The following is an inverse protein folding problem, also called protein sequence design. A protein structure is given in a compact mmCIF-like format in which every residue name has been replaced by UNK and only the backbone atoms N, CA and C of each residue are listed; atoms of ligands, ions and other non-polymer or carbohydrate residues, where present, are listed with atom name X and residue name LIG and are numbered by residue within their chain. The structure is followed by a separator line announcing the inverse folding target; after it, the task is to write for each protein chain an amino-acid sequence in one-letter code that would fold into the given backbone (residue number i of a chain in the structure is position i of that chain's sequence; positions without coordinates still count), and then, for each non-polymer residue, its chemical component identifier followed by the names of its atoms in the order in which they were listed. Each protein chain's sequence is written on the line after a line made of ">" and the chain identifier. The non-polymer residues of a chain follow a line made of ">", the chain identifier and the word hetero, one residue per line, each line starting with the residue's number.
data_IF_583120197232
#
_entry.id   IF_583120197232
#
_cell.length_a   1.000
_cell.length_b   1.000
_cell.length_c   1.000
_cell.angle_alpha   90.00
_cell.angle_beta   90.00
_cell.angle_gamma   90.00
#
_symmetry.space_group_name_H-M   'P 1'
#
loop_
_entity.id
_entity.type
_entity.pdbx_description
1 polymer ?
#
# COMPACT_ATOMS: atom_id res chain seq x y z
N UNK A 1 -13.57 -22.21 -29.02
CA UNK A 1 -14.05 -21.08 -28.76
C UNK A 1 -12.47 -20.02 -28.67
N UNK A 2 -12.90 -18.85 -29.14
CA UNK A 2 -11.83 -17.05 -28.68
C UNK A 2 -12.79 -17.20 -27.22
N UNK A 3 -11.47 -16.42 -26.50
CA UNK A 3 -11.86 -16.55 -25.25
C UNK A 3 -11.37 -15.06 -24.80
N UNK A 4 -11.99 -14.36 -24.25
CA UNK A 4 -11.54 -12.73 -23.91
C UNK A 4 -11.82 -12.44 -22.52
N UNK A 5 -10.49 -12.15 -21.70
CA UNK A 5 -10.88 -12.08 -20.13
C UNK A 5 -11.13 -10.56 -20.26
N UNK A 6 -12.01 -9.99 -19.35
CA UNK A 6 -13.28 -8.73 -18.93
C UNK A 6 -12.00 -8.39 -17.73
N UNK A 7 -10.79 -8.71 -17.44
CA UNK A 7 -10.08 -8.01 -17.09
C UNK A 7 -8.86 -6.95 -18.47
N UNK A 8 -8.99 -7.46 -19.20
CA UNK A 8 -7.79 -7.14 -20.15
C UNK A 8 -8.45 -5.55 -20.76
N UNK A 9 -9.69 -5.37 -21.00
CA UNK A 9 -10.11 -4.22 -21.31
C UNK A 9 -10.49 -3.74 -20.05
N UNK A 10 -10.62 -3.68 -18.96
CA UNK A 10 -10.26 -2.59 -17.70
C UNK A 10 -9.38 -2.31 -17.95
N UNK A 11 -8.55 -2.36 -18.00
CA UNK A 11 -6.85 -2.20 -17.39
C UNK A 11 -6.41 -1.33 -19.05
N UNK A 12 -7.42 -1.44 -20.08
CA UNK A 12 -7.04 -0.59 -21.07
C UNK A 12 -7.20 1.18 -21.07
N UNK A 13 -6.48 1.63 -21.56
CA UNK A 13 -6.75 3.46 -21.06
C UNK A 13 -7.93 3.82 -22.16
N UNK A 14 -8.59 4.85 -21.87
CA UNK A 14 -9.71 5.27 -22.17
C UNK A 14 -9.77 5.13 -23.83
N UNK A 15 -8.73 5.97 -25.06
CA UNK A 15 -8.37 5.96 -25.97
C UNK A 15 -8.61 4.62 -27.19
N UNK A 16 -7.84 3.87 -26.34
CA UNK A 16 -7.26 2.33 -26.50
C UNK A 16 -9.07 1.34 -26.56
N UNK A 17 -9.92 1.80 -25.61
CA UNK A 17 -10.89 1.51 -25.58
C UNK A 17 -11.53 1.93 -26.58
N UNK A 18 -11.97 3.10 -26.64
CA UNK A 18 -12.89 3.51 -28.28
C UNK A 18 -12.39 3.31 -29.18
N UNK A 19 -10.95 3.24 -30.16
CA UNK A 19 -10.31 2.68 -31.01
C UNK A 19 -10.77 1.33 -31.21
N UNK A 20 -10.72 0.08 -30.34
CA UNK A 20 -11.43 -1.02 -30.07
C UNK A 20 -12.52 -0.94 -30.62
N UNK A 21 -13.56 -0.38 -29.49
CA UNK A 21 -14.96 -0.31 -29.94
C UNK A 21 -15.60 0.29 -31.52
N UNK A 22 -14.79 1.00 -31.82
CA UNK A 22 -14.96 1.32 -33.11
C UNK A 22 -14.68 0.37 -34.25
N UNK A 23 -13.46 -0.23 -34.06
CA UNK A 23 -13.16 -1.69 -34.66
C UNK A 23 -14.11 -3.30 -34.65
N UNK A 24 -15.39 -2.71 -33.49
CA UNK A 24 -16.17 -3.56 -33.25
C UNK A 24 -17.62 -2.63 -33.89
N UNK A 25 -17.47 -1.22 -34.77
CA UNK A 25 -18.61 -0.54 -35.49
C UNK A 25 -19.52 -0.74 -33.93
N UNK A 26 -19.05 -0.33 -32.79
CA UNK A 26 -20.02 -0.12 -31.60
C UNK A 26 -20.21 1.65 -31.96
N UNK A 27 -21.48 2.22 -32.18
CA UNK A 27 -21.82 4.07 -32.76
C UNK A 27 -21.32 4.32 -31.72
N UNK A 28 -20.88 6.06 -31.66
CA UNK A 28 -21.23 6.58 -30.56
C UNK A 28 -20.18 6.11 -29.48
N UNK A 29 -19.17 5.40 -29.95
CA UNK A 29 -18.43 4.86 -28.89
C UNK A 29 -17.40 6.55 -28.06
N UNK A 30 -17.22 7.24 -28.59
CA UNK A 30 -16.36 8.56 -27.84
C UNK A 30 -17.21 9.01 -27.21
N UNK A 31 -18.54 9.43 -27.04
CA UNK A 31 -19.59 9.70 -25.99
C UNK A 31 -19.75 9.09 -24.78
N UNK A 32 -19.63 8.03 -24.82
CA UNK A 32 -20.19 6.79 -23.92
C UNK A 32 -18.66 7.06 -23.29
N UNK A 33 -19.49 6.66 -21.54
CA UNK A 33 -19.02 6.15 -20.19
C UNK A 33 -18.32 5.26 -20.53
N UNK A 34 -17.21 5.09 -19.84
CA UNK A 34 -16.01 3.65 -19.79
C UNK A 34 -17.22 2.88 -19.81
N UNK A 35 -18.16 2.37 -18.43
CA UNK A 35 -19.14 1.83 -18.67
C UNK A 35 -20.18 1.00 -19.49
N UNK A 36 -20.70 2.32 -20.39
CA UNK A 36 -21.46 1.96 -21.43
C UNK A 36 -20.53 1.74 -22.53
N UNK A 37 -19.83 2.08 -22.56
CA UNK A 37 -19.18 1.60 -23.71
C UNK A 37 -18.65 0.40 -23.87
N UNK A 38 -18.04 -0.59 -22.31
CA UNK A 38 -17.69 -1.82 -22.08
C UNK A 38 -18.65 -2.56 -22.32
N UNK A 39 -19.78 -1.93 -21.93
CA UNK A 39 -20.72 -3.05 -22.24
C UNK A 39 -21.71 -3.28 -23.89
N UNK A 40 -21.19 -2.20 -24.37
CA UNK A 40 -21.31 -2.10 -25.75
C UNK A 40 -20.57 -3.09 -26.16
N UNK A 41 -19.11 -2.96 -26.07
CA UNK A 41 -18.39 -4.13 -26.63
C UNK A 41 -18.26 -5.07 -26.53
N UNK A 42 -18.90 -5.40 -24.75
CA UNK A 42 -19.20 -7.39 -24.86
C UNK A 42 -20.24 -7.98 -25.37
N UNK A 43 -21.36 -6.69 -25.96
CA UNK A 43 -22.29 -7.00 -26.54
C UNK A 43 -22.38 -7.63 -27.81
N UNK A 44 -21.26 -6.97 -28.46
CA UNK A 44 -20.67 -7.32 -30.23
C UNK A 44 -20.03 -8.49 -30.21
N UNK A 45 -18.67 -8.48 -29.17
CA UNK A 45 -17.98 -9.72 -28.65
C UNK A 45 -18.99 -11.38 -28.44
N UNK A 46 -20.33 -10.28 -27.92
CA UNK A 46 -21.36 -11.77 -27.41
C UNK A 46 -22.00 -12.10 -28.83
N UNK A 47 -22.48 -11.39 -29.87
CA UNK A 47 -23.04 -11.30 -31.24
C UNK A 47 -22.02 -12.24 -31.97
N UNK A 48 -20.72 -12.40 -31.89
CA UNK A 48 -19.35 -12.75 -32.72
C UNK A 48 -19.06 -14.42 -32.24
N UNK A 49 -20.12 -14.93 -31.25
CA UNK A 49 -19.77 -16.17 -30.61
C UNK A 49 -18.20 -15.68 -30.03
N UNK A 50 -17.95 -14.98 -29.08
CA UNK A 50 -16.74 -15.02 -28.35
C UNK A 50 -17.06 -15.37 -26.92
N UNK A 51 -16.49 -15.50 -26.37
CA UNK A 51 -16.96 -15.73 -24.82
C UNK A 51 -16.31 -15.00 -23.67
N UNK A 52 -16.95 -14.49 -22.79
CA UNK A 52 -16.11 -13.30 -22.00
C UNK A 52 -15.97 -14.08 -20.95
N UNK A 53 -14.54 -14.07 -20.26
CA UNK A 53 -14.03 -14.65 -19.35
C UNK A 53 -14.16 -13.48 -17.79
N UNK A 54 -15.22 -13.21 -16.89
CA UNK A 54 -15.38 -12.71 -15.76
C UNK A 54 -14.16 -13.32 -14.64
N UNK A 55 -13.61 -12.48 -13.93
CA UNK A 55 -13.14 -12.94 -12.79
C UNK A 55 -12.93 -11.81 -11.47
N UNK A 56 -12.76 -12.57 -10.18
CA UNK A 56 -13.23 -11.74 -9.46
C UNK A 56 -13.36 -12.20 -7.41
N UNK A 57 -13.57 -11.15 -6.64
CA UNK A 57 -13.93 -12.42 -4.57
C UNK A 57 -14.76 -11.99 -4.90
N UNK A 58 -15.45 -13.11 -4.30
CA UNK A 58 -16.95 -13.60 -3.85
C UNK A 58 -17.40 -12.97 -2.75
N UNK A 59 -18.09 -11.66 -2.60
CA UNK A 59 -19.25 -11.25 -1.37
C UNK A 59 -20.66 -12.09 -1.63
N UNK A 60 -20.42 -12.75 -0.63
CA UNK A 60 -22.13 -12.78 -0.19
C UNK A 60 -22.86 -11.96 0.19
N UNK A 61 -24.60 -11.48 0.12
CA UNK A 61 -24.79 -10.79 0.58
C UNK A 61 -25.95 -11.52 1.59
N UNK A 62 -26.72 -10.80 2.41
CA UNK A 62 -27.77 -11.42 3.39
C UNK A 62 -28.72 -12.31 2.67
N UNK A 63 -29.58 -12.06 1.37
CA UNK A 63 -30.48 -12.22 0.54
C UNK A 63 -29.90 -13.72 -0.20
N UNK A 64 -28.87 -14.16 0.37
CA UNK A 64 -28.14 -15.60 -0.49
C UNK A 64 -26.84 -15.24 -1.79
N UNK A 65 -27.99 -14.14 -2.48
CA UNK A 65 -26.42 -13.94 -4.30
C UNK A 65 -25.87 -13.04 -3.68
N UNK A 66 -24.58 -13.15 -4.66
CA UNK A 66 -23.53 -12.25 -4.57
C UNK A 66 -23.13 -11.75 -5.55
N UNK A 67 -21.82 -10.93 -5.24
CA UNK A 67 -21.02 -10.09 -6.61
C UNK A 67 -19.74 -10.95 -6.54
N UNK A 68 -18.62 -10.89 -7.70
CA UNK A 68 -17.67 -10.38 -7.80
C UNK A 68 -16.60 -9.39 -7.70
N UNK A 69 -16.24 -8.95 -6.91
CA UNK A 69 -15.71 -7.47 -6.07
C UNK A 69 -14.38 -7.85 -7.31
N UNK A 70 -14.23 -6.55 -7.80
CA UNK A 70 -12.89 -6.86 -8.37
C UNK A 70 -11.51 -6.02 -8.03
N UNK A 71 -10.27 -6.46 -8.09
CA UNK A 71 -8.78 -6.10 -6.95
C UNK A 71 -9.12 -4.59 -7.48
N UNK A 72 -9.23 -4.21 -8.65
CA UNK A 72 -9.04 -2.72 -9.52
C UNK A 72 -9.73 -1.84 -8.78
N UNK A 73 -10.81 -1.82 -8.21
CA UNK A 73 -11.57 -1.39 -7.41
C UNK A 73 -11.53 -1.89 -5.75
N UNK A 74 -10.14 -2.21 -5.31
CA UNK A 74 -10.34 -2.35 -4.13
C UNK A 74 -11.06 -3.38 -3.35
N UNK A 75 -11.53 -3.54 -4.05
CA UNK A 75 -12.93 -4.61 -3.55
C UNK A 75 -13.94 -4.17 -3.36
N UNK A 76 -14.36 -3.18 -3.60
CA UNK A 76 -15.32 -2.13 -3.25
C UNK A 76 -16.28 -2.10 -3.95
N UNK A 77 -17.82 -1.94 -4.04
CA UNK A 77 -19.33 -2.08 -5.03
C UNK A 77 -18.81 -1.22 -6.09
N UNK A 78 -18.76 -2.34 -7.06
CA UNK A 78 -18.30 -1.29 -8.60
C UNK A 78 -20.15 -1.51 -9.49
N UNK A 79 -20.21 -0.51 -10.20
CA UNK A 79 -21.16 -0.84 -11.24
C UNK A 79 -20.89 -2.56 -12.66
N UNK A 80 -19.92 -2.84 -12.66
CA UNK A 80 -18.97 -3.38 -13.08
C UNK A 80 -18.31 -4.93 -12.20
N UNK A 81 -19.27 -4.88 -11.35
CA UNK A 81 -19.62 -5.84 -10.59
C UNK A 81 -20.30 -7.46 -11.47
N UNK A 82 -19.68 -8.88 -11.34
CA UNK A 82 -20.64 -9.72 -11.66
C UNK A 82 -21.11 -10.36 -10.65
N UNK A 83 -22.29 -10.30 -11.19
CA UNK A 83 -23.76 -11.17 -10.09
C UNK A 83 -23.17 -12.71 -10.32
N UNK A 84 -23.58 -13.36 -9.11
CA UNK A 84 -23.80 -14.73 -8.75
C UNK A 84 -24.88 -15.34 -8.30
N UNK A 85 -25.66 -15.63 -9.02
CA UNK A 85 -26.88 -16.37 -8.11
C UNK A 85 -26.90 -17.07 -7.08
N UNK A 86 -27.40 -17.62 -6.25
CA UNK A 86 -27.49 -18.09 -5.02
C UNK A 86 -27.68 -20.09 -5.39
N UNK A 87 -28.31 -19.76 -6.35
CA UNK A 87 -27.70 -21.46 -7.04
C UNK A 87 -26.45 -21.91 -7.07
N UNK A 88 -25.47 -20.71 -8.10
CA UNK A 88 -24.55 -21.17 -8.17
C UNK A 88 -23.10 -21.12 -7.04
N UNK A 89 -23.74 -19.93 -5.77
CA UNK A 89 -23.15 -20.14 -4.20
C UNK A 89 -23.34 -21.22 -4.28
N UNK A 90 -24.33 -21.92 -3.49
CA UNK A 90 -24.73 -23.02 -3.07
C UNK A 90 -24.20 -24.38 -3.96
N UNK A 91 -24.33 -24.69 -5.08
CA UNK A 91 -24.06 -25.73 -5.68
C UNK A 91 -22.76 -25.80 -5.49
N UNK A 92 -21.75 -24.95 -5.54
CA UNK A 92 -19.65 -24.85 -5.50
C UNK A 92 -19.48 -24.50 -3.98
N UNK A 93 -20.68 -24.21 -3.39
CA UNK A 93 -20.34 -23.91 -1.65
C UNK A 93 -19.24 -23.22 -1.51
N UNK A 94 -19.74 -21.76 -2.36
CA UNK A 94 -18.80 -20.65 -2.72
C UNK A 94 -19.13 -20.28 -1.10
N UNK A 95 -18.28 -19.04 -0.58
CA UNK A 95 -18.15 -18.20 0.60
C UNK A 95 -17.49 -17.20 0.13
N UNK A 96 -17.70 -16.24 1.19
CA UNK A 96 -16.98 -14.94 0.81
C UNK A 96 -15.24 -14.45 1.23
N UNK A 97 -14.86 -14.13 -0.04
CA UNK A 97 -13.46 -14.66 -0.38
C UNK A 97 -12.57 -15.43 -1.06
N UNK A 98 -13.80 -16.23 -1.89
CA UNK A 98 -13.24 -16.59 -2.50
C UNK A 98 -12.71 -16.28 -4.13
N UNK A 99 -12.00 -16.38 -4.56
CA UNK A 99 -11.63 -16.46 -5.92
C UNK A 99 -12.68 -17.31 -6.51
N UNK A 100 -12.84 -16.64 -7.80
CA UNK A 100 -13.66 -17.20 -8.70
C UNK A 100 -13.94 -16.80 -10.44
N UNK A 101 -13.80 -17.76 -10.82
CA UNK A 101 -13.41 -17.47 -13.06
C UNK A 101 -14.24 -17.82 -13.38
N UNK A 102 -14.96 -17.21 -14.06
CA UNK A 102 -15.73 -18.33 -15.66
C UNK A 102 -16.63 -17.56 -16.67
N UNK A 103 -17.02 -17.80 -17.41
CA UNK A 103 -17.63 -17.05 -18.39
C UNK A 103 -18.84 -16.23 -17.86
N UNK A 104 -18.82 -14.69 -18.39
CA UNK A 104 -19.93 -14.58 -18.00
C UNK A 104 -20.91 -13.46 -18.99
N UNK A 105 -22.50 -13.05 -18.89
CA UNK A 105 -23.18 -12.53 -19.75
C UNK A 105 -23.15 -11.19 -19.54
N UNK A 106 -23.58 -10.42 -20.30
CA UNK A 106 -24.18 -9.50 -19.93
C UNK A 106 -25.56 -9.11 -19.69
N UNK A 107 -26.09 -8.16 -18.78
CA UNK A 107 -27.49 -8.13 -17.99
C UNK A 107 -28.66 -8.12 -19.05
N UNK A 108 -29.67 -8.81 -19.20
CA UNK A 108 -30.83 -8.95 -19.74
C UNK A 108 -31.76 -7.36 -19.14
N UNK A 109 -32.46 -7.41 -19.77
CA UNK A 109 -33.88 -6.19 -20.03
C UNK A 109 -34.49 -6.16 -18.55
N UNK A 110 -34.23 -5.23 -17.97
CA UNK A 110 -34.09 -4.72 -16.41
C UNK A 110 -33.38 -5.36 -15.42
N UNK A 111 -32.02 -5.95 -16.07
CA UNK A 111 -30.87 -6.62 -15.23
C UNK A 111 -30.03 -5.11 -15.07
N UNK A 112 -28.93 -4.80 -14.29
CA UNK A 112 -27.73 -3.55 -14.22
C UNK A 112 -26.45 -4.35 -14.42
N UNK A 113 -26.43 -5.75 -13.64
CA UNK A 113 -24.88 -5.80 -13.52
C UNK A 113 -24.88 -7.51 -14.58
N UNK A 114 -23.66 -7.54 -14.74
CA UNK A 114 -23.26 -8.66 -15.64
C UNK A 114 -23.51 -9.74 -14.72
N UNK A 115 -23.56 -10.94 -15.42
CA UNK A 115 -23.83 -12.62 -15.03
C UNK A 115 -23.29 -13.77 -14.86
N UNK A 116 -22.55 -14.23 -14.11
CA UNK A 116 -21.82 -15.58 -14.24
C UNK A 116 -22.83 -16.37 -14.55
N UNK A 117 -21.90 -17.26 -15.84
CA UNK A 117 -23.19 -18.47 -16.66
C UNK A 117 -22.16 -19.49 -16.08
N UNK A 118 -21.35 -19.93 -15.50
CA UNK A 118 -20.47 -21.04 -15.23
C UNK A 118 -19.49 -20.42 -14.03
N UNK A 119 -19.03 -21.52 -13.51
CA UNK A 119 -17.44 -21.28 -12.73
C UNK A 119 -16.59 -22.21 -13.57
N UNK A 120 -15.48 -21.84 -13.69
CA UNK A 120 -14.50 -22.24 -13.95
C UNK A 120 -13.49 -22.67 -13.31
N UNK A 121 -13.43 -22.27 -12.61
CA UNK A 121 -12.13 -21.86 -11.54
C UNK A 121 -12.48 -21.88 -10.32
N UNK A 122 -12.23 -22.00 -9.20
CA UNK A 122 -12.38 -21.41 -7.88
C UNK A 122 -10.67 -21.73 -7.43
N UNK A 123 -10.46 -20.53 -6.61
CA UNK A 123 -9.19 -20.31 -5.65
C UNK A 123 -7.81 -20.76 -6.45
N UNK A 124 -7.75 -20.70 -7.77
CA UNK A 124 -7.13 -20.65 -9.21
C UNK A 124 -7.10 -22.55 -9.06
N UNK A 125 -7.48 -23.13 -8.63
CA UNK A 125 -7.99 -24.43 -9.01
C UNK A 125 -9.29 -25.32 -9.49
N UNK A 126 -10.04 -26.36 -9.58
CA UNK A 126 -10.64 -27.15 -10.47
C UNK A 126 -11.46 -26.62 -8.84
N UNK A 127 -13.13 -26.69 -9.53
CA UNK A 127 -14.36 -26.42 -8.47
C UNK A 127 -14.32 -27.86 -7.83
N UNK A 128 -13.85 -29.07 -8.49
CA UNK A 128 -14.27 -30.36 -7.48
C UNK A 128 -13.53 -30.60 -6.87
N UNK A 129 -12.34 -30.06 -6.78
CA UNK A 129 -10.92 -30.12 -5.71
C UNK A 129 -11.41 -29.62 -4.18
N UNK A 130 -12.59 -28.33 -4.43
CA UNK A 130 -12.44 -27.48 -3.36
C UNK A 130 -13.96 -28.32 -2.44
N UNK A 131 -14.65 -29.30 -2.61
CA UNK A 131 -15.24 -30.10 -1.80
C UNK A 131 -14.90 -30.47 -0.77
N UNK A 132 -13.62 -30.87 -0.91
CA UNK A 132 -12.71 -31.60 0.08
C UNK A 132 -12.15 -31.25 1.11
N UNK A 133 -11.82 -30.00 1.12
CA UNK A 133 -11.00 -28.62 1.26
C UNK A 133 -11.51 -28.64 3.03
N UNK A 134 -10.83 -29.11 3.68
CA UNK A 134 -10.33 -28.64 5.61
C UNK A 134 -10.85 -27.01 5.39
N UNK A 135 -11.98 -26.69 6.34
CA UNK A 135 -12.10 -25.25 6.90
C UNK A 135 -10.82 -24.55 7.22
N UNK A 136 -11.09 -23.22 6.94
CA UNK A 136 -9.58 -22.74 7.74
C UNK A 136 -9.33 -22.93 9.19
N UNK A 137 -10.27 -23.03 9.63
CA UNK A 137 -10.82 -23.07 11.02
C UNK A 137 -10.11 -24.21 11.60
N UNK A 138 -11.01 -25.58 11.27
CA UNK A 138 -10.20 -26.58 11.66
C UNK A 138 -8.74 -26.94 11.02
N UNK A 139 -8.16 -26.01 10.73
CA UNK A 139 -6.06 -26.11 10.60
C UNK A 139 -6.02 -26.08 12.06
N UNK A 140 -4.51 -26.82 12.63
CA UNK A 140 -3.92 -26.48 13.40
C UNK A 140 -3.34 -25.73 13.36
N UNK A 141 -2.92 -24.75 14.35
CA UNK A 141 -2.41 -23.29 14.16
C UNK A 141 -0.74 -24.00 14.52
N UNK A 142 0.07 -23.74 13.67
CA UNK A 142 1.75 -24.35 14.60
C UNK A 142 2.59 -22.63 13.72
N UNK A 143 3.56 -22.57 15.05
CA UNK A 143 4.40 -21.89 14.67
C UNK A 143 5.17 -22.23 13.46
N UNK A 144 5.87 -20.65 12.93
CA UNK A 144 6.55 -21.10 11.46
C UNK A 144 7.74 -21.94 11.49
N UNK A 145 7.88 -23.17 10.86
CA UNK A 145 8.73 -24.25 10.44
C UNK A 145 9.48 -23.65 8.95
N UNK A 146 8.87 -23.00 8.34
CA UNK A 146 9.28 -22.68 7.12
C UNK A 146 10.16 -20.83 6.60
N UNK A 147 11.42 -20.83 6.96
CA UNK A 147 11.90 -19.52 6.82
C UNK A 147 11.35 -18.96 5.67
N UNK A 148 11.58 -17.41 5.66
CA UNK A 148 11.35 -16.99 4.35
C UNK A 148 12.63 -16.46 4.38
N UNK A 149 13.44 -16.49 3.62
CA UNK A 149 14.91 -15.61 3.19
C UNK A 149 14.56 -14.20 3.11
N UNK A 150 14.89 -13.06 3.47
CA UNK A 150 15.15 -12.07 2.92
C UNK A 150 16.35 -11.28 2.25
N UNK A 151 17.25 -11.93 2.68
CA UNK A 151 18.78 -11.53 1.87
C UNK A 151 18.84 -11.59 0.47
N UNK A 152 18.69 -11.12 -0.28
CA UNK A 152 18.43 -11.41 -1.86
C UNK A 152 20.29 -11.58 -2.20
N UNK A 153 20.24 -12.40 -3.54
CA UNK A 153 21.59 -12.78 -3.51
C UNK A 153 22.90 -11.12 -4.74
N UNK A 154 21.66 -10.29 -5.01
CA UNK A 154 22.14 -9.39 -5.30
C UNK A 154 23.49 -8.36 -4.59
N UNK A 155 24.83 -8.31 -5.08
CA UNK A 155 25.36 -8.11 -4.36
C UNK A 155 25.80 -6.52 -4.47
N UNK A 156 25.05 -5.91 -5.26
CA UNK A 156 25.27 -4.23 -5.40
C UNK A 156 24.49 -3.33 -5.07
N UNK A 157 23.26 -3.82 -3.88
CA UNK A 157 22.06 -2.77 -3.84
C UNK A 157 22.87 -2.54 -2.17
N UNK A 158 22.53 -1.20 -1.76
CA UNK A 158 23.03 -0.36 -1.13
C UNK A 158 22.52 -0.79 0.58
N UNK A 159 21.50 -1.22 -0.12
CA UNK A 159 20.47 -1.49 1.48
C UNK A 159 20.73 -2.77 1.76
N UNK A 160 20.75 -2.88 3.02
CA UNK A 160 21.12 -3.96 4.22
C UNK A 160 20.22 -4.34 5.03
N UNK A 161 18.90 -3.88 4.54
CA UNK A 161 17.60 -4.05 5.66
C UNK A 161 17.10 -5.42 5.51
N UNK A 162 17.08 -6.15 4.75
CA UNK A 162 16.85 -7.64 4.44
C UNK A 162 17.55 -8.36 5.14
N UNK A 163 19.06 -8.07 5.27
CA UNK A 163 20.12 -8.76 5.95
C UNK A 163 19.72 -8.68 7.32
N UNK A 164 19.30 -7.55 7.79
CA UNK A 164 19.49 -6.90 9.06
C UNK A 164 18.20 -7.83 9.82
N UNK A 165 17.09 -7.87 8.95
CA UNK A 165 15.85 -8.58 9.38
C UNK A 165 16.48 -10.44 9.64
N UNK A 166 17.00 -10.54 8.37
CA UNK A 166 17.51 -12.09 8.57
C UNK A 166 18.01 -12.70 9.36
N UNK A 167 19.23 -11.44 10.41
CA UNK A 167 20.18 -11.82 11.48
C UNK A 167 19.14 -11.66 12.79
N UNK A 168 18.28 -10.19 12.80
CA UNK A 168 18.04 -9.95 13.86
C UNK A 168 16.24 -10.42 14.74
N UNK A 169 15.60 -10.45 13.41
CA UNK A 169 14.32 -11.01 13.73
C UNK A 169 13.56 -11.70 12.09
N UNK A 170 14.31 -12.91 11.82
CA UNK A 170 13.99 -14.01 10.74
C UNK A 170 12.54 -13.89 10.83
N UNK A 171 12.07 -13.92 9.74
CA UNK A 171 10.79 -13.94 9.19
C UNK A 171 10.16 -15.16 8.70
N UNK A 172 9.17 -15.99 8.72
CA UNK A 172 8.60 -17.09 8.12
C UNK A 172 7.16 -17.33 7.47
N UNK A 173 6.99 -18.83 7.20
CA UNK A 173 5.70 -18.70 6.32
C UNK A 173 4.45 -19.24 7.73
N UNK A 174 3.45 -18.14 8.21
CA UNK A 174 3.00 -17.82 9.19
C UNK A 174 3.07 -17.09 10.02
N UNK A 175 4.43 -16.39 9.76
CA UNK A 175 4.82 -15.35 11.19
C UNK A 175 3.87 -14.21 11.19
N UNK A 176 3.44 -13.95 12.07
CA UNK A 176 2.94 -12.38 12.61
C UNK A 176 3.93 -11.31 12.96
N UNK A 177 3.76 -10.54 12.65
CA UNK A 177 5.37 -8.89 12.52
C UNK A 177 4.50 -7.61 12.57
N UNK A 178 5.00 -6.94 13.49
CA UNK A 178 4.89 -5.64 13.28
C UNK A 178 5.92 -5.00 13.26
N UNK A 179 5.96 -3.76 12.22
CA UNK A 179 7.38 -2.82 12.21
C UNK A 179 6.15 -1.62 12.52
N UNK A 180 7.03 -0.88 13.93
CA UNK A 180 7.00 0.11 14.19
C UNK A 180 7.98 1.23 14.05
N UNK A 181 7.80 2.20 13.80
CA UNK A 181 8.55 3.46 13.29
C UNK A 181 8.22 4.95 13.79
N UNK A 182 9.62 5.78 14.43
CA UNK A 182 8.62 7.48 13.91
C UNK A 182 8.41 7.63 12.96
N UNK A 183 7.40 8.72 12.46
CA UNK A 183 7.14 8.90 11.10
C UNK A 183 8.84 9.71 10.33
N UNK A 184 8.60 9.21 9.05
CA UNK A 184 9.30 9.96 8.36
C UNK A 184 11.08 9.44 8.53
N UNK A 185 10.41 7.78 8.84
CA UNK A 185 11.98 7.08 9.43
C UNK A 185 12.62 5.45 8.00
N UNK A 186 11.56 5.97 6.82
CA UNK A 186 12.06 4.71 5.98
C UNK A 186 11.21 3.79 6.26
N UNK A 187 10.14 3.86 6.99
CA UNK A 187 8.76 2.87 7.03
C UNK A 187 8.24 2.30 5.65
N UNK A 188 8.14 3.08 5.10
CA UNK A 188 7.77 2.25 3.78
C UNK A 188 8.34 1.99 2.68
N UNK A 189 9.75 2.83 2.36
CA UNK A 189 11.03 1.91 2.33
C UNK A 189 11.50 0.53 2.62
N UNK A 190 11.17 0.41 4.10
CA UNK A 190 11.63 -1.36 4.39
C UNK A 190 10.43 -1.98 3.79
N UNK A 191 9.28 -1.73 4.18
CA UNK A 191 7.89 -2.36 3.54
C UNK A 191 8.06 -3.10 1.85
N UNK A 192 8.69 -1.90 1.32
CA UNK A 192 8.96 -2.08 0.11
C UNK A 192 9.99 -3.27 -0.46
N UNK A 193 11.02 -3.09 0.43
CA UNK A 193 12.28 -3.97 0.44
C UNK A 193 11.77 -5.73 0.84
N UNK A 194 11.01 -5.73 1.73
CA UNK A 194 10.37 -6.93 2.21
C UNK A 194 9.49 -7.03 1.07
N UNK A 195 8.65 -6.95 0.11
CA UNK A 195 8.10 -7.26 -0.55
C UNK A 195 8.65 -7.55 -2.04
N UNK A 196 10.01 -6.72 -2.49
CA UNK A 196 10.85 -7.13 -3.20
C UNK A 196 11.83 -8.47 -2.88
N UNK A 197 12.15 -8.79 -1.83
CA UNK A 197 12.31 -9.80 -0.93
C UNK A 197 11.78 -11.12 -0.99
N UNK A 198 10.45 -11.02 -0.85
CA UNK A 198 9.71 -11.97 -0.99
C UNK A 198 9.42 -11.89 -2.42
N UNK A 199 8.98 -11.37 -2.90
CA UNK A 199 8.60 -11.70 -4.90
C UNK A 199 10.30 -12.25 -5.48
N UNK A 200 11.14 -11.80 -4.87
CA UNK A 200 12.24 -12.10 -5.34
C UNK A 200 12.75 -14.02 -5.08
N UNK A 201 12.98 -13.84 -4.03
CA UNK A 201 13.09 -15.34 -3.48
C UNK A 201 11.80 -16.68 -2.56
N UNK A 202 10.85 -16.04 -2.79
CA UNK A 202 9.81 -16.59 -2.83
C UNK A 202 8.54 -16.44 -3.36
N UNK A 203 9.09 -16.55 -4.66
CA UNK A 203 7.93 -16.50 -5.92
C UNK A 203 6.39 -17.51 -5.99
N UNK A 204 7.24 -18.51 -5.30
CA UNK A 204 5.81 -19.18 -4.55
C UNK A 204 4.28 -18.45 -3.44
N UNK A 205 5.20 -17.63 -3.19
CA UNK A 205 4.27 -17.23 -2.13
C UNK A 205 3.24 -15.91 -2.87
N UNK A 206 2.03 -15.93 -2.79
CA UNK A 206 1.30 -15.23 -2.83
C UNK A 206 1.25 -13.71 -2.42
N UNK A 207 1.78 -12.43 -2.75
CA UNK A 207 2.04 -11.96 -1.51
C UNK A 207 0.73 -10.09 -2.08
N UNK A 208 0.41 -9.72 -0.85
CA UNK A 208 -0.83 -9.22 -1.28
C UNK A 208 -0.25 -8.11 0.20
N UNK A 209 0.10 -6.84 -0.44
CA UNK A 209 0.21 -5.14 0.16
C UNK A 209 -1.10 -4.74 0.34
N UNK A 210 -2.08 -4.68 1.70
CA UNK A 210 -2.58 -4.39 2.40
C UNK A 210 -2.78 -2.22 2.70
N UNK A 211 -2.88 -1.42 2.24
CA UNK A 211 -2.48 -0.22 2.77
C UNK A 211 -4.13 0.32 3.39
N UNK A 212 -4.19 1.10 4.63
CA UNK A 212 -4.99 1.56 5.19
C UNK A 212 -4.47 2.70 5.91
N UNK A 213 -4.92 3.77 5.33
CA UNK A 213 -4.71 5.61 5.60
C UNK A 213 -5.30 5.85 7.08
N UNK A 214 -5.07 6.39 7.94
CA UNK A 214 -5.40 7.32 9.18
C UNK A 214 -5.59 6.12 10.50
N UNK A 215 -5.34 4.97 10.40
CA UNK A 215 -5.50 4.32 12.25
C UNK A 215 -5.11 5.40 13.31
N UNK A 216 -3.92 6.27 13.11
CA UNK A 216 -3.48 6.97 14.50
C UNK A 216 -4.52 7.97 14.34
N UNK A 217 -5.45 8.40 13.59
CA UNK A 217 -6.48 9.73 13.75
C UNK A 217 -7.46 9.53 14.18
N UNK A 218 -8.15 8.26 13.91
CA UNK A 218 -9.44 7.28 14.48
C UNK A 218 -9.46 7.39 16.05
N UNK A 219 -10.54 7.56 16.66
CA UNK A 219 -10.68 7.54 17.93
C UNK A 219 -9.88 6.41 18.67
N UNK A 220 -9.76 6.95 19.96
CA UNK A 220 -8.72 6.31 21.06
C UNK A 220 -9.48 4.99 21.10
N UNK A 221 -10.65 4.36 21.02
CA UNK A 221 -11.87 3.22 20.67
C UNK A 221 -11.30 2.60 19.70
N UNK A 222 -11.14 2.53 18.22
CA UNK A 222 -10.54 2.20 17.14
C UNK A 222 -9.58 1.24 17.04
N UNK A 223 -8.46 1.67 17.68
CA UNK A 223 -7.41 1.02 17.54
C UNK A 223 -7.19 -0.49 18.50
N UNK A 224 -8.52 -0.12 20.02
CA UNK A 224 -8.84 -1.02 20.82
C UNK A 224 -10.20 -2.22 19.76
N UNK A 225 -10.48 -1.53 19.42
CA UNK A 225 -11.69 -2.44 18.70
C UNK A 225 -11.20 -3.14 17.42
N UNK A 226 -9.99 -2.78 16.68
CA UNK A 226 -9.43 -3.13 15.76
C UNK A 226 -8.49 -4.61 16.32
N UNK A 227 -8.19 -4.35 17.47
CA UNK A 227 -7.49 -5.58 18.45
C UNK A 227 -7.80 -6.91 18.14
N UNK A 228 -9.90 -6.85 18.04
CA UNK A 228 -9.97 -7.89 17.81
C UNK A 228 -10.07 -8.49 16.73
N UNK A 229 -10.58 -7.46 15.57
CA UNK A 229 -10.66 -8.13 14.40
C UNK A 229 -9.19 -8.71 14.07
N UNK A 230 -8.17 -8.06 14.15
CA UNK A 230 -6.75 -8.36 13.64
C UNK A 230 -6.24 -9.28 14.77
N UNK A 231 -6.41 -9.45 15.69
CA UNK A 231 -6.00 -10.60 16.55
C UNK A 231 -6.64 -12.06 16.17
N UNK A 232 -7.81 -11.93 15.82
CA UNK A 232 -8.69 -12.98 15.20
C UNK A 232 -8.99 -13.02 13.49
N UNK A 233 -8.42 -12.15 13.21
CA UNK A 233 -8.57 -11.96 11.78
C UNK A 233 -10.02 -12.30 10.83
N UNK A 234 -10.81 -11.85 11.51
CA UNK A 234 -11.99 -11.55 11.23
C UNK A 234 -12.80 -10.57 11.95
N UNK A 235 -13.70 -9.59 10.92
CA UNK A 235 -14.54 -9.44 11.59
C UNK A 235 -16.40 -8.99 10.84
N UNK A 236 -17.25 -8.37 12.17
CA UNK A 236 -18.70 -8.77 12.02
C UNK A 236 -18.94 -7.54 11.35
N UNK A 237 -19.48 -7.71 9.95
CA UNK A 237 -20.38 -6.98 8.99
C UNK A 237 -21.73 -6.62 9.51
N UNK A 238 -22.18 -5.77 10.30
CA UNK A 238 -23.44 -5.77 11.24
C UNK A 238 -24.60 -5.52 9.49
N UNK A 239 -24.51 -4.72 8.59
CA UNK A 239 -24.79 -4.67 7.35
C UNK A 239 -25.43 -5.83 6.85
N UNK A 240 -24.73 -6.55 6.64
CA UNK A 240 -24.56 -8.31 5.91
C UNK A 240 -25.24 -8.93 7.06
N UNK A 241 -24.57 -8.82 8.69
CA UNK A 241 -25.20 -9.92 9.75
C UNK A 241 -24.37 -11.11 10.00
N UNK A 242 -22.80 -10.56 8.55
CA UNK A 242 -22.09 -12.27 8.44
C UNK A 242 -20.50 -11.77 9.21
N UNK A 243 -19.76 -12.83 9.55
CA UNK A 243 -18.41 -12.80 10.02
C UNK A 243 -17.68 -12.79 8.47
N UNK A 244 -16.99 -11.86 8.55
CA UNK A 244 -15.81 -12.02 7.53
C UNK A 244 -14.73 -12.39 7.88
N UNK A 245 -13.74 -13.67 7.62
CA UNK A 245 -12.69 -14.19 8.01
C UNK A 245 -11.67 -14.47 7.04
N UNK A 246 -10.07 -14.22 7.71
CA UNK A 246 -9.38 -14.13 6.21
C UNK A 246 -8.73 -15.44 5.93
N UNK A 247 -9.00 -16.05 4.96
CA UNK A 247 -8.68 -17.17 4.26
C UNK A 247 -7.11 -17.25 4.03
N UNK A 248 -6.11 -16.13 3.87
CA UNK A 248 -5.06 -16.45 4.69
C UNK A 248 -4.79 -15.14 5.35
N UNK A 249 -3.85 -16.06 6.65
CA UNK A 249 -3.52 -14.73 7.40
C UNK A 249 -2.44 -13.82 6.81
N UNK A 250 -2.68 -12.51 6.63
CA UNK A 250 -2.28 -11.53 6.25
C UNK A 250 -1.25 -11.15 6.60
N UNK A 251 0.27 -10.68 6.68
CA UNK A 251 1.44 -10.03 7.75
C UNK A 251 0.59 -8.35 7.34
N UNK A 252 -0.01 -7.91 8.74
CA UNK A 252 -0.86 -6.76 8.97
C UNK A 252 0.78 -6.03 9.47
N UNK A 253 1.09 -5.04 8.94
CA UNK A 253 2.08 -3.71 9.40
C UNK A 253 1.75 -2.59 9.31
N UNK A 254 1.65 -1.80 10.47
CA UNK A 254 0.99 -0.61 10.99
C UNK A 254 1.37 0.18 11.43
N UNK A 255 1.57 1.53 11.01
CA UNK A 255 2.43 2.61 10.66
C UNK A 255 2.01 3.56 11.49
N UNK A 256 2.47 4.17 12.61
CA UNK A 256 2.19 5.30 13.54
C UNK A 256 3.53 6.28 13.72
N UNK A 257 2.71 7.70 13.32
CA UNK A 257 3.45 9.00 13.52
C UNK A 257 3.98 9.27 15.16
N UNK A 258 3.13 8.55 15.88
CA UNK A 258 3.39 8.53 17.21
C UNK A 258 2.56 10.07 17.89
N UNK A 259 1.76 10.23 16.78
CA UNK A 259 1.39 11.61 17.26
C UNK A 259 -0.16 11.56 18.44
N UNK A 260 -0.32 9.93 18.60
CA UNK A 260 -1.19 9.95 19.86
C UNK A 260 -0.59 8.34 20.32
N UNK A 261 -0.29 8.25 21.38
CA UNK A 261 -0.09 7.36 22.23
C UNK A 261 -1.40 5.44 21.65
N UNK A 262 -0.54 4.75 21.35
CA UNK A 262 -0.97 3.55 21.20
C UNK A 262 -1.67 3.08 22.55
N UNK A 263 -2.52 2.40 23.03
CA UNK A 263 -3.06 1.53 24.13
C UNK A 263 -1.96 0.84 24.70
N UNK A 264 -1.62 0.17 25.84
CA UNK A 264 -0.62 -0.73 26.05
C UNK A 264 -1.15 -2.43 25.52
N UNK A 265 -2.66 -2.47 25.96
CA UNK A 265 -2.74 -3.83 25.28
C UNK A 265 -2.97 -3.85 23.98
N UNK A 266 -2.75 -2.99 22.60
CA UNK A 266 -2.19 -2.70 21.78
C UNK A 266 -0.56 -3.20 21.48
N UNK A 267 -0.02 -2.45 22.18
CA UNK A 267 1.73 -2.90 21.85
C UNK A 267 2.29 -3.87 22.71
N UNK A 268 1.47 -4.55 23.63
CA UNK A 268 1.81 -6.31 23.75
C UNK A 268 1.37 -7.30 23.06
N UNK A 269 0.75 -7.11 21.98
CA UNK A 269 0.04 -7.97 21.24
C UNK A 269 1.15 -8.32 19.80
N UNK A 270 1.88 -7.18 19.71
CA UNK A 270 2.17 -6.56 18.60
C UNK A 270 4.22 -6.45 18.58
N UNK A 271 5.21 -6.94 17.33
CA UNK A 271 6.30 -6.98 17.69
C UNK A 271 6.79 -5.55 17.50
N UNK A 272 7.58 -4.95 18.29
CA UNK A 272 7.37 -3.11 18.45
C UNK A 272 8.82 -3.31 17.77
N UNK A 273 9.01 -2.53 16.75
CA UNK A 273 10.29 -2.55 16.12
C UNK A 273 10.64 -0.64 15.86
N UNK A 274 11.46 -0.05 16.70
CA UNK A 274 11.52 1.47 16.79
C UNK A 274 12.66 2.25 16.03
N UNK A 275 12.06 2.78 14.65
CA UNK A 275 12.44 3.88 13.75
C UNK A 275 13.46 5.32 14.44
N UNK A 276 14.25 5.29 14.59
CA UNK A 276 14.61 6.50 15.01
C UNK A 276 15.29 7.55 14.17
N UNK A 277 14.90 8.66 14.48
CA UNK A 277 15.58 9.65 13.27
C UNK A 277 16.97 9.24 13.07
N UNK A 278 17.37 9.35 12.20
CA UNK A 278 18.95 9.05 11.62
C UNK A 278 20.07 10.11 12.70
N UNK A 279 21.50 9.97 12.83
CA UNK A 279 22.22 10.72 13.28
C UNK A 279 22.74 10.77 12.47
N UNK A 280 23.86 12.04 12.48
CA UNK A 280 24.03 12.75 11.65
C UNK A 280 25.15 11.66 10.36
N UNK A 281 26.04 10.98 11.03
CA UNK A 281 26.60 9.79 10.27
C UNK A 281 25.30 8.69 9.45
N UNK A 282 24.11 8.79 9.68
CA UNK A 282 23.39 7.83 8.83
C UNK A 282 22.76 8.57 8.09
N UNK A 283 22.74 9.70 8.30
CA UNK A 283 21.70 10.74 7.65
C UNK A 283 22.82 11.02 6.43
N UNK A 284 24.46 11.13 6.23
CA UNK A 284 25.03 11.54 5.69
C UNK A 284 25.28 10.28 4.32
N UNK A 285 25.28 8.83 5.14
CA UNK A 285 25.38 7.81 4.29
C UNK A 285 23.70 7.55 3.48
N UNK A 286 23.05 8.46 3.80
CA UNK A 286 21.83 8.40 3.22
C UNK A 286 22.39 9.52 2.26
N UNK A 287 22.36 10.49 2.37
CA UNK A 287 22.90 11.33 1.19
C UNK A 287 23.53 11.04 -0.02
N UNK A 288 24.66 9.98 0.34
CA UNK A 288 25.48 9.41 -0.77
C UNK A 288 24.69 8.31 -1.26
N UNK A 289 23.82 7.84 -0.67
CA UNK A 289 22.84 6.81 -1.51
C UNK A 289 22.19 7.55 -2.48
N UNK A 290 21.90 8.70 -2.40
CA UNK A 290 20.91 9.69 -3.26
C UNK A 290 21.48 10.40 -3.86
N UNK A 291 22.29 11.22 -3.98
CA UNK A 291 23.33 11.78 -4.55
C UNK A 291 25.15 11.36 -4.55
N UNK A 292 25.31 10.29 -5.38
CA UNK A 292 26.54 10.36 -5.27
C UNK A 292 27.67 11.12 -6.44
N UNK A 293 28.43 11.77 -5.30
CA UNK A 293 29.68 12.59 -6.22
C UNK A 293 29.80 14.15 -5.39
N UNK A 294 28.41 14.09 -4.83
CA UNK A 294 28.50 15.39 -4.15
C UNK A 294 29.52 15.61 -3.09
N UNK A 295 30.39 17.00 -2.98
CA UNK A 295 31.59 17.57 -2.44
C UNK A 295 31.32 17.83 -1.03
N UNK A 296 31.84 16.42 -0.38
CA UNK A 296 31.56 15.80 0.75
C UNK A 296 31.61 17.11 2.13
N UNK A 297 32.36 18.18 1.70
CA UNK A 297 32.55 19.64 2.67
C UNK A 297 30.92 20.20 2.58
N UNK A 298 30.33 19.89 1.17
CA UNK A 298 29.18 20.69 1.90
C UNK A 298 28.15 20.06 2.09
N UNK A 299 27.84 18.66 2.01
CA UNK A 299 27.19 17.62 2.91
C UNK A 299 27.75 17.97 4.65
N UNK A 300 28.57 17.98 4.67
CA UNK A 300 29.13 17.98 5.75
C UNK A 300 28.37 19.29 6.78
N UNK A 301 28.32 20.48 6.29
CA UNK A 301 28.70 21.60 6.41
C UNK A 301 26.95 21.63 6.70
N UNK A 302 25.71 21.27 5.38
CA UNK A 302 24.60 21.42 5.61
C UNK A 302 24.28 20.37 6.40
N UNK A 303 24.41 19.04 6.71
CA UNK A 303 23.95 18.51 7.69
C UNK A 303 24.32 18.82 9.03
N UNK A 304 25.08 20.08 9.68
CA UNK A 304 25.56 19.92 10.40
C UNK A 304 24.30 21.62 10.73
N UNK A 305 24.11 22.31 9.65
CA UNK A 305 22.83 23.39 9.93
C UNK A 305 21.50 22.80 10.07
N UNK A 306 21.71 21.32 9.49
CA UNK A 306 19.59 20.66 9.48
C UNK A 306 19.94 20.39 10.84
N UNK A 307 20.89 19.78 11.63
CA UNK A 307 20.42 19.54 12.79
C UNK A 307 20.65 20.32 13.60
N UNK A 308 21.69 21.70 13.52
CA UNK A 308 21.03 23.15 14.22
C UNK A 308 19.50 23.17 14.64
N UNK A 309 19.09 23.75 13.06
CA UNK A 309 17.55 23.75 13.01
C UNK A 309 16.52 22.53 13.88
N UNK A 310 16.93 21.25 13.21
CA UNK A 310 16.10 20.43 14.12
C UNK A 310 16.18 20.76 15.42
N UNK A 311 17.43 20.72 15.99
CA UNK A 311 17.75 21.00 17.88
C UNK A 311 16.57 22.24 18.37
N UNK A 312 16.45 23.09 17.60
CA UNK A 312 15.75 24.69 18.14
C UNK A 312 14.36 24.43 18.59
N UNK A 313 14.47 24.42 20.24
CA UNK A 313 13.77 24.86 21.02
C UNK A 313 12.08 25.21 19.97
N UNK A 314 11.12 24.28 21.02
CA UNK A 314 9.57 25.34 19.79
C UNK A 314 9.79 25.12 19.06
N UNK A 315 10.14 24.74 17.98
CA UNK A 315 10.14 24.32 16.10
C UNK A 315 8.45 23.40 16.81
N UNK A 316 7.58 23.45 15.85
CA UNK A 316 6.14 22.39 16.29
C UNK A 316 6.67 22.03 14.94
N UNK A 317 7.17 21.55 14.03
CA UNK A 317 7.16 20.50 12.58
C UNK A 317 8.62 20.35 12.55
N UNK A 318 9.67 19.60 13.03
CA UNK A 318 11.34 19.35 12.91
C UNK A 318 10.91 18.76 11.29
N UNK A 319 12.04 19.31 10.81
CA UNK A 319 12.53 19.36 9.22
C UNK A 319 13.21 17.52 9.40
N UNK A 320 12.69 17.01 8.20
CA UNK A 320 12.44 15.39 7.67
C UNK A 320 13.62 15.05 7.06
N UNK A 321 14.36 13.82 7.12
CA UNK A 321 15.24 13.45 6.20
C UNK A 321 14.67 13.43 4.51
N UNK A 322 13.82 13.58 4.10
CA UNK A 322 13.10 14.33 2.60
C UNK A 322 13.41 15.46 2.43
N UNK A 323 12.93 16.66 3.45
CA UNK A 323 13.17 17.54 3.64
C UNK A 323 14.96 18.22 3.61
N UNK A 324 15.74 17.26 4.30
CA UNK A 324 17.25 17.62 3.89
C UNK A 324 17.60 16.95 3.28
N UNK A 325 17.48 15.88 2.05
CA UNK A 325 17.66 15.78 0.71
C UNK A 325 17.43 17.00 -0.39
N UNK A 326 16.31 17.16 -0.09
CA UNK A 326 15.63 18.22 -1.26
C UNK A 326 16.59 19.69 -0.90
N UNK A 327 17.01 20.21 0.18
CA UNK A 327 17.82 21.34 0.68
C UNK A 327 19.03 20.89 0.20
N UNK A 328 19.61 19.70 0.25
CA UNK A 328 20.93 19.39 -0.46
C UNK A 328 21.12 19.61 -1.92
N UNK A 329 19.80 19.12 -2.38
CA UNK A 329 19.53 19.01 -4.10
C UNK A 329 19.63 20.52 -4.39
N UNK A 330 18.70 21.91 -3.47
CA UNK A 330 18.61 22.85 -4.14
C UNK A 330 20.25 23.66 -3.68
N UNK A 331 20.99 23.43 -2.70
CA UNK A 331 22.49 23.96 -2.61
C UNK A 331 23.19 23.48 -3.88
N UNK A 332 23.13 22.08 -4.16
CA UNK A 332 24.08 21.68 -5.39
C UNK A 332 23.00 22.75 -6.83
N UNK A 333 22.04 22.88 -6.67
CA UNK A 333 21.73 23.41 -8.09
C UNK A 333 22.01 24.58 -8.01
N UNK A 334 21.89 25.53 -6.59
CA UNK A 334 22.32 26.90 -6.93
C UNK A 334 24.07 27.05 -6.92
N UNK A 335 25.11 26.46 -6.71
CA UNK A 335 26.23 26.25 -6.45
C UNK A 335 26.79 26.41 -5.68
N UNK A 336 25.96 26.65 -4.26
CA UNK A 336 26.49 26.92 -3.30
C UNK A 336 27.63 26.44 -2.95
N UNK A 337 28.61 27.60 -2.49
CA UNK A 337 29.99 26.87 -1.51
C UNK A 337 29.23 26.86 -0.30
N UNK A 338 30.75 25.23 0.65
CA UNK A 338 30.41 25.44 2.13
C UNK A 338 30.70 26.28 3.09
N UNK A 339 31.36 27.47 2.46
CA UNK A 339 31.75 28.66 3.22
C UNK A 339 30.25 29.50 3.71
N UNK A 340 29.65 29.03 2.11
CA UNK A 340 27.90 30.00 2.06
C UNK A 340 27.29 30.12 2.82
N UNK A 341 27.56 28.74 3.73
CA UNK A 341 26.50 28.18 4.65
C UNK A 341 26.94 28.16 6.21
N UNK A 342 28.23 28.54 6.12
CA UNK A 342 28.34 29.02 7.58
C UNK A 342 27.75 30.06 7.88
N UNK A 343 27.24 30.33 9.16
CA UNK A 343 26.29 31.79 9.20
C UNK A 343 26.90 32.40 9.64
N UNK A 344 26.59 33.68 9.18
CA UNK A 344 27.15 35.11 9.63
C UNK A 344 25.90 35.11 10.75
N UNK A 345 26.44 35.84 11.97
CA UNK A 345 25.66 35.82 13.36
C UNK A 345 24.88 36.54 12.86
N UNK A 346 24.84 37.34 12.15
CA UNK A 346 23.70 38.54 10.94
C UNK A 346 22.55 37.80 10.61
N UNK A 347 22.98 36.52 9.95
CA UNK A 347 21.55 35.65 9.27
C UNK A 347 21.29 34.56 10.17
N UNK A 348 20.61 34.46 10.71
CA UNK A 348 19.61 33.14 11.46
C UNK A 348 19.44 32.47 10.69
N UNK A 349 18.39 32.60 9.09
CA UNK A 349 17.86 31.94 8.23
C UNK A 349 19.32 31.03 7.09
N UNK A 350 18.86 29.87 7.04
CA UNK A 350 20.18 29.00 6.03
C UNK A 350 19.02 29.85 4.84
N UNK A 351 20.52 29.92 3.50
CA UNK A 351 19.88 30.15 2.49
C UNK A 351 19.64 28.99 1.96
N UNK A 352 18.18 29.09 1.35
CA UNK A 352 17.18 28.46 1.06
C UNK A 352 16.53 27.55 2.45
N UNK A 353 16.44 28.05 3.31
CA UNK A 353 15.43 27.64 4.51
C UNK A 353 14.02 27.10 3.82
N UNK A 354 13.46 27.78 3.48
CA UNK A 354 11.86 27.27 2.32
C UNK A 354 11.61 26.48 1.97
N UNK A 355 13.19 25.14 1.98
CA UNK A 355 13.06 23.78 1.93
C UNK A 355 13.03 22.82 2.70
N UNK A 356 13.53 23.65 4.25
CA UNK A 356 13.69 23.15 5.24
C UNK A 356 11.95 23.21 6.34
N UNK A 357 12.06 24.26 6.16
CA UNK A 357 10.84 25.04 6.48
C UNK A 357 9.42 25.70 6.24
N UNK A 358 8.55 24.70 6.20
CA UNK A 358 7.11 24.67 5.39
C UNK A 358 5.92 25.25 6.31
N UNK A 359 6.35 25.68 7.46
CA UNK A 359 5.17 26.74 8.05
C UNK A 359 6.25 28.11 8.62
N UNK A 360 4.73 29.09 8.35
CA UNK A 360 5.70 30.47 8.31
C UNK A 360 5.37 30.96 10.12
N UNK A 361 4.92 30.05 10.56
CA UNK A 361 5.39 30.01 11.97
C UNK A 361 6.40 29.71 12.93
N UNK A 362 6.97 28.64 11.69
CA UNK A 362 8.63 28.37 12.49
C UNK A 362 9.34 29.71 11.78
N UNK A 363 9.48 30.25 10.57
CA UNK A 363 10.21 31.27 10.04
C UNK A 363 9.92 32.33 10.99
N UNK A 364 8.89 32.41 11.35
CA UNK A 364 8.94 33.98 12.64
C UNK A 364 9.52 32.68 13.83
N UNK A 365 9.80 32.35 14.24
CA UNK A 365 10.66 31.87 15.14
C UNK A 365 11.68 32.34 15.47
N UNK A 366 12.21 31.55 13.81
CA UNK A 366 13.78 31.92 13.62
C UNK A 366 13.98 33.67 13.32
N UNK A 367 13.42 34.17 13.01
CA UNK A 367 13.59 35.44 12.59
C UNK A 367 13.44 36.46 14.01
N UNK A 368 13.12 35.69 15.15
CA UNK A 368 12.49 36.40 16.15
C UNK A 368 14.04 35.96 16.76
N UNK A 369 14.59 34.78 16.99
CA UNK A 369 15.58 34.26 17.39
C UNK A 369 16.82 35.21 16.70
N UNK A 370 16.72 35.79 15.35
CA UNK A 370 17.61 36.41 14.84
C UNK A 370 17.93 37.63 15.21
N UNK A 371 16.75 38.22 15.29
CA UNK A 371 16.39 39.61 15.95
C UNK A 371 16.72 40.01 17.54
N UNK A 372 16.65 38.71 18.65
CA UNK A 372 17.45 38.63 19.79
C UNK A 372 18.32 38.41 19.34
N UNK A 373 19.37 37.90 18.68
CA UNK A 373 20.75 37.94 18.56
C UNK A 373 21.57 38.90 18.29
N UNK A 374 21.08 39.40 17.09
CA UNK A 374 21.50 40.97 16.27
C UNK A 374 21.50 42.21 17.64
N UNK A 375 20.33 42.06 18.49
CA UNK A 375 20.56 43.00 19.65
C UNK A 375 21.72 42.87 21.03
N UNK A 376 22.34 41.57 21.23
CA UNK A 376 23.07 40.83 22.12
C UNK A 376 24.43 41.15 21.66
N UNK A 377 24.68 41.31 20.59
CA UNK A 377 26.19 41.70 19.82
C UNK A 377 26.18 43.03 19.34
#
# INVERSE_FOLDING_TARGET
>A
MQEMKLTEFKNKKPPELIAYAESLEVENASVMRKQELMFAILKRLATQDIEIIGDGVVEVLQDGFGFLRSANANYLPGPDDIYISPSQIRRFSLKTGDTVEGPIRSPKEGERYFALLKVNTINFDDPEKIRHKIHFDNLTPLYPTSRLKMEMEVPTSKDISARVIDLVAPLGKGQRALIVAQPRTGKTVLLQNIAHSITTNHPECYLIVLLIDEIDKADIEFPNDLLQEMDRMEFFVYETGETIRATVRPIVIITSNNEKELPDAFLRRCFFHYIRFPDVETLHKIVDVHYPGIKQNLVRAALTQFYEIRDVPGLKKKPSTSEALDWIRLLVADDIAPEDLRADPKNALPKLHGALLKNEQDVHLFERLAFMARRQG
#
